data_IF_346441409083
#
_entry.id   IF_346441409083
#
_cell.length_a   1.000
_cell.length_b   1.000
_cell.length_c   1.000
_cell.angle_alpha   90.00
_cell.angle_beta   90.00
_cell.angle_gamma   90.00
#
_symmetry.space_group_name_H-M   'P 1'
#
loop_
_entity.id
_entity.type
_entity.pdbx_description
1 polymer ?
#
# COMPACT_ATOMS: atom_id res chain seq x y z
N UNK A 1 23.62 21.96 -18.06
CA UNK A 1 21.89 22.24 -17.77
C UNK A 1 21.25 21.28 -18.49
N UNK A 2 22.02 20.64 -19.28
CA UNK A 2 20.86 19.75 -20.48
C UNK A 2 21.22 18.22 -20.47
N UNK A 3 22.63 17.52 -19.81
CA UNK A 3 22.31 16.47 -19.23
C UNK A 3 21.41 16.46 -18.18
N UNK A 4 21.60 16.72 -17.35
CA UNK A 4 20.40 16.66 -16.25
C UNK A 4 19.06 16.61 -16.12
N UNK A 5 18.65 17.03 -17.10
CA UNK A 5 17.15 16.81 -17.83
C UNK A 5 17.43 15.25 -18.05
N UNK A 6 18.12 14.46 -19.10
CA UNK A 6 18.24 13.58 -19.92
C UNK A 6 17.95 12.87 -18.19
N UNK A 7 19.05 13.10 -17.29
CA UNK A 7 18.72 11.79 -15.70
C UNK A 7 17.58 12.14 -15.42
N UNK A 8 17.23 13.30 -14.73
CA UNK A 8 15.41 13.46 -14.51
C UNK A 8 14.52 12.78 -15.42
N UNK A 9 14.68 12.89 -16.52
CA UNK A 9 13.55 12.12 -17.17
C UNK A 9 13.19 11.01 -17.56
N UNK A 10 14.80 10.12 -17.30
CA UNK A 10 14.73 8.80 -17.04
C UNK A 10 14.30 8.51 -15.80
N UNK A 11 14.89 9.30 -14.87
CA UNK A 11 14.54 8.52 -13.36
C UNK A 11 12.58 8.66 -13.69
N UNK A 12 12.42 9.67 -14.38
CA UNK A 12 10.79 9.54 -14.07
C UNK A 12 10.27 8.28 -14.77
N UNK A 13 10.78 8.05 -15.80
CA UNK A 13 10.13 6.80 -16.84
C UNK A 13 10.46 5.76 -16.16
N UNK A 14 11.47 5.39 -15.22
CA UNK A 14 11.52 4.36 -14.10
C UNK A 14 11.12 3.99 -13.01
N UNK A 15 10.54 5.62 -12.25
CA UNK A 15 9.52 5.17 -11.36
C UNK A 15 8.12 4.91 -12.08
N UNK A 16 7.57 5.52 -13.20
CA UNK A 16 6.68 5.28 -13.70
C UNK A 16 6.43 3.53 -13.95
N UNK A 17 7.34 3.40 -14.97
CA UNK A 17 7.34 1.48 -15.24
C UNK A 17 7.35 1.08 -13.40
N UNK A 18 8.19 1.22 -12.93
CA UNK A 18 8.07 0.47 -11.36
C UNK A 18 6.89 0.43 -10.95
N UNK A 19 5.93 1.54 -10.53
CA UNK A 19 5.02 1.96 -10.38
C UNK A 19 3.59 0.88 -11.02
N UNK A 20 3.58 0.63 -11.95
CA UNK A 20 2.90 0.13 -13.03
C UNK A 20 3.39 -1.65 -12.65
N UNK A 21 4.74 -1.94 -12.79
CA UNK A 21 4.53 -3.36 -11.94
C UNK A 21 4.51 -3.40 -10.66
N UNK A 22 3.91 -2.42 -9.75
CA UNK A 22 4.11 -3.20 -8.16
C UNK A 22 2.33 -2.70 -8.47
N UNK A 23 1.73 -2.58 -8.90
CA UNK A 23 0.20 -2.78 -8.71
C UNK A 23 -0.42 -3.55 -9.86
N UNK A 24 0.70 -4.12 -10.93
CA UNK A 24 -0.24 -5.65 -12.08
C UNK A 24 0.41 -6.68 -11.20
N UNK A 25 1.53 -6.72 -10.42
CA UNK A 25 2.05 -8.08 -9.77
C UNK A 25 1.71 -8.06 -8.17
N UNK A 26 1.13 -7.24 -7.79
CA UNK A 26 0.50 -7.22 -6.66
C UNK A 26 -0.72 -8.42 -6.38
N UNK A 27 -1.06 -8.97 -5.25
CA UNK A 27 -2.29 -9.73 -4.84
C UNK A 27 -3.75 -8.74 -5.10
N UNK A 28 -4.65 -9.51 -5.43
CA UNK A 28 -5.76 -8.31 -5.70
C UNK A 28 -6.97 -8.86 -4.66
N UNK A 29 -8.10 -8.27 -4.99
CA UNK A 29 -9.18 -8.81 -4.67
C UNK A 29 -10.03 -9.79 -5.15
N UNK A 30 -10.14 -10.93 -4.83
CA UNK A 30 -10.69 -12.08 -5.29
C UNK A 30 -9.51 -12.97 -5.10
N UNK A 31 -8.36 -13.12 -5.01
CA UNK A 31 -7.08 -14.05 -5.21
C UNK A 31 -7.56 -14.78 -4.16
N UNK A 32 -7.13 -16.41 -4.22
CA UNK A 32 -7.02 -17.02 -3.02
C UNK A 32 -5.85 -17.16 -2.50
N UNK A 33 -5.72 -17.16 -1.32
CA UNK A 33 -4.77 -17.02 -0.10
C UNK A 33 -4.74 -18.15 0.92
N UNK A 34 -3.62 -18.66 0.74
CA UNK A 34 -3.36 -19.52 2.21
C UNK A 34 -3.06 -18.07 3.32
N UNK A 35 -3.25 -18.85 4.37
CA UNK A 35 -3.26 -18.40 5.87
C UNK A 35 -1.90 -17.27 5.82
N UNK A 36 -0.72 -18.21 5.81
CA UNK A 36 0.47 -17.90 5.80
C UNK A 36 0.75 -17.02 5.21
N UNK A 37 0.41 -16.54 3.50
CA UNK A 37 0.60 -15.89 2.72
C UNK A 37 0.16 -14.42 3.11
N UNK A 38 -1.10 -14.13 3.91
CA UNK A 38 -1.65 -13.24 4.72
C UNK A 38 -0.81 -12.70 5.63
N UNK A 39 -0.27 -13.34 6.30
CA UNK A 39 0.51 -13.53 6.99
C UNK A 39 1.92 -12.55 6.34
N UNK A 40 2.71 -12.99 5.75
CA UNK A 40 3.86 -12.76 5.06
C UNK A 40 3.55 -11.55 4.21
N UNK A 41 2.34 -11.05 3.77
CA UNK A 41 2.08 -9.81 2.78
C UNK A 41 2.25 -8.71 3.61
N UNK A 42 1.41 -9.09 5.54
CA UNK A 42 1.25 -7.79 5.93
C UNK A 42 2.36 -7.78 7.06
N UNK A 43 3.29 -8.50 7.28
CA UNK A 43 4.82 -8.55 7.72
C UNK A 43 5.76 -7.35 6.65
N UNK A 44 5.80 -8.13 5.42
CA UNK A 44 6.78 -7.53 3.88
C UNK A 44 5.78 -5.91 4.02
N UNK A 45 4.50 -5.68 4.00
CA UNK A 45 4.16 -4.50 4.00
C UNK A 45 4.84 -3.45 5.24
N UNK A 46 3.96 -3.74 6.23
CA UNK A 46 4.78 -3.28 8.02
C UNK A 46 6.74 -2.82 7.59
N UNK A 47 7.26 -3.46 7.00
CA UNK A 47 8.77 -3.04 6.42
C UNK A 47 8.88 -1.88 5.48
N UNK A 48 7.82 -1.47 4.86
CA UNK A 48 8.03 -0.68 4.04
C UNK A 48 8.31 0.60 4.18
N UNK A 49 8.88 1.18 3.64
CA UNK A 49 9.34 2.86 3.79
C UNK A 49 8.02 3.49 3.49
N UNK A 50 7.31 3.22 3.24
CA UNK A 50 6.04 3.90 3.17
C UNK A 50 4.57 3.54 3.34
N UNK A 51 4.17 3.01 4.61
CA UNK A 51 3.08 1.77 4.86
C UNK A 51 1.68 2.33 4.73
N UNK A 52 1.92 3.61 4.07
CA UNK A 52 -0.06 4.59 4.62
C UNK A 52 -0.08 4.15 2.99
N UNK A 53 0.35 4.75 1.96
CA UNK A 53 -0.16 5.05 0.62
C UNK A 53 0.39 4.17 -0.26
N UNK A 54 -0.10 3.50 -1.35
CA UNK A 54 0.31 3.01 -2.12
C UNK A 54 1.08 3.78 -3.32
N UNK A 55 2.18 3.15 -4.04
CA UNK A 55 2.92 4.48 -5.09
C UNK A 55 2.49 4.85 -5.96
N UNK A 56 0.62 4.97 -6.15
CA UNK A 56 -0.30 5.93 -7.06
C UNK A 56 -1.41 6.70 -5.86
N UNK A 57 -1.14 6.71 -5.05
CA UNK A 57 -1.41 7.26 -3.79
C UNK A 57 -2.93 7.25 -3.18
N UNK A 58 -3.22 5.89 -3.04
CA UNK A 58 -4.33 4.97 -2.35
C UNK A 58 -4.37 4.66 -0.71
N UNK A 59 -4.72 4.88 -0.32
CA UNK A 59 -4.56 4.31 1.45
C UNK A 59 -4.31 2.90 1.30
N UNK A 60 -3.35 2.14 2.09
CA UNK A 60 -3.38 1.20 2.37
C UNK A 60 -4.24 0.58 3.50
N UNK A 61 -4.03 1.25 4.12
CA UNK A 61 -4.78 0.66 5.71
C UNK A 61 -5.70 1.75 6.21
N UNK A 62 -6.84 1.35 6.76
CA UNK A 62 -8.11 1.76 7.62
C UNK A 62 -7.73 1.59 9.40
N UNK A 63 -7.27 2.55 9.97
CA UNK A 63 -7.39 2.37 11.45
C UNK A 63 -8.70 2.87 11.84
N UNK A 64 -9.49 1.65 12.44
CA UNK A 64 -10.75 1.71 13.16
C UNK A 64 -10.32 1.05 14.91
N UNK A 65 -10.21 1.91 15.63
CA UNK A 65 -10.03 1.77 17.04
C UNK A 65 -11.79 1.16 17.86
N UNK A 66 -11.04 0.75 18.70
CA UNK A 66 -12.37 -0.12 19.92
C UNK A 66 -13.68 0.89 20.09
N UNK A 67 -13.06 2.41 20.55
CA UNK A 67 -14.55 3.38 20.85
C UNK A 67 -15.30 3.22 19.50
N UNK A 68 -14.50 3.55 18.19
CA UNK A 68 -15.33 3.93 16.79
C UNK A 68 -15.84 2.40 16.46
N UNK A 69 -15.45 1.68 16.66
CA UNK A 69 -16.49 0.11 16.37
C UNK A 69 -17.67 0.52 17.14
N UNK A 70 -17.23 0.17 18.57
CA UNK A 70 -18.37 0.24 19.94
C UNK A 70 -19.21 1.79 19.44
N UNK A 71 -19.08 2.74 18.85
CA UNK A 71 -19.96 4.00 18.13
C UNK A 71 -20.77 3.77 17.00
N UNK A 72 -20.01 3.35 16.31
CA UNK A 72 -20.49 2.60 15.16
C UNK A 72 -21.73 1.30 14.95
N UNK A 73 -21.34 0.47 16.12
CA UNK A 73 -22.57 0.00 16.58
C UNK A 73 -23.29 -0.12 17.87
N UNK A 74 -23.19 1.26 18.19
CA UNK A 74 -24.10 2.06 19.34
C UNK A 74 -24.14 0.68 20.17
N UNK A 75 -22.62 0.92 21.02
CA UNK A 75 -22.46 -0.39 22.03
C UNK A 75 -21.44 1.05 23.05
N UNK A 76 -21.67 0.74 24.32
CA UNK A 76 -20.72 1.34 24.81
C UNK A 76 -19.64 -0.07 25.78
N UNK A 77 -18.92 -0.64 25.24
CA UNK A 77 -17.91 -1.27 26.11
C UNK A 77 -17.14 -0.23 26.73
N UNK A 78 -17.61 0.59 27.90
CA UNK A 78 -16.34 0.67 28.97
C UNK A 78 -16.42 0.57 30.12
#
# INVERSE_FOLDING_TARGET
LRETGVAEARLEAYKLVCKTIACHSAVRAGDPLAHEQLVEIVKNWARTKNPYTCPHGRPILLKLSKDELNRRFLRSWS
#
